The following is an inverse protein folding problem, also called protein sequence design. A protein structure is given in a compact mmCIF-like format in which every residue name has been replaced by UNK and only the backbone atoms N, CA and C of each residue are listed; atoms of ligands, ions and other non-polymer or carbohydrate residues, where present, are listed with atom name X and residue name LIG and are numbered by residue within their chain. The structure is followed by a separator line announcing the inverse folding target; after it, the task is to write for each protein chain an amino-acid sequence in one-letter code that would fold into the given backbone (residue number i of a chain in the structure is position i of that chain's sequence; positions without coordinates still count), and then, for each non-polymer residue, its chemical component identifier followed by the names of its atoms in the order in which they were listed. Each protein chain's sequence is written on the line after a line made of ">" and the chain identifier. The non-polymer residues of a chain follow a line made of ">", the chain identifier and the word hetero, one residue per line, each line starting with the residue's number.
data_IF_153691772700
#
_entry.id   IF_153691772700
#
_cell.length_a   1.000
_cell.length_b   1.000
_cell.length_c   1.000
_cell.angle_alpha   90.00
_cell.angle_beta   90.00
_cell.angle_gamma   90.00
#
_symmetry.space_group_name_H-M   'P 1'
#
loop_
_entity.id
_entity.type
_entity.pdbx_description
1 polymer ?
#
# COMPACT_ATOMS: atom_id res chain seq x y z
N UNK A 1 -13.77 -10.95 -2.71
CA UNK A 1 -13.61 -9.64 -2.72
C UNK A 1 -13.56 -9.27 -4.08
N UNK A 2 -12.07 -10.03 -4.58
CA UNK A 2 -11.79 -9.69 -6.32
C UNK A 2 -13.57 -9.53 -7.22
N UNK A 3 -14.08 -10.43 -6.77
CA UNK A 3 -15.67 -10.76 -7.67
C UNK A 3 -16.55 -9.82 -7.62
N UNK A 4 -16.56 -9.06 -6.49
CA UNK A 4 -17.59 -8.14 -5.86
C UNK A 4 -16.66 -6.61 -5.85
N UNK A 5 -15.53 -6.64 -6.63
CA UNK A 5 -14.42 -5.45 -6.75
C UNK A 5 -14.56 -4.64 -5.59
N UNK A 6 -14.04 -5.15 -4.22
CA UNK A 6 -13.75 -4.49 -3.39
C UNK A 6 -12.49 -4.50 -3.13
N UNK A 7 -11.82 -3.26 -3.44
CA UNK A 7 -10.74 -2.37 -3.76
C UNK A 7 -10.06 -2.90 -2.28
N UNK A 8 -8.55 -3.50 -2.21
CA UNK A 8 -7.83 -4.23 -0.94
C UNK A 8 -6.40 -3.23 -1.13
N UNK A 9 -6.19 -2.78 0.17
CA UNK A 9 -4.44 -1.97 0.36
C UNK A 9 -4.11 -3.00 1.32
N UNK A 10 -2.97 -3.21 1.06
CA UNK A 10 -2.45 -4.03 2.03
C UNK A 10 -0.68 -3.51 1.72
N UNK A 11 -0.58 -3.55 2.90
CA UNK A 11 1.29 -3.31 3.32
C UNK A 11 1.34 -4.62 3.93
N UNK A 12 2.80 -4.78 3.47
CA UNK A 12 3.68 -5.93 4.25
C UNK A 12 4.44 -5.25 5.60
N UNK A 13 4.63 -6.21 6.78
CA UNK A 13 4.77 -6.18 8.27
C UNK A 13 6.50 -7.10 7.74
N UNK A 14 6.94 -6.57 9.41
CA UNK A 14 8.39 -7.53 9.57
C UNK A 14 7.90 -8.94 9.99
N UNK A 15 6.92 -8.90 9.48
CA UNK A 15 6.44 -10.60 9.93
C UNK A 15 6.38 -11.30 8.61
N UNK A 16 6.40 -10.58 7.21
CA UNK A 16 5.98 -10.86 6.11
C UNK A 16 7.09 -9.96 5.11
N UNK A 17 8.46 -9.21 5.48
CA UNK A 17 8.82 -8.01 4.47
C UNK A 17 8.48 -8.63 3.21
N UNK A 18 8.92 -7.67 2.42
CA UNK A 18 8.91 -7.35 0.93
C UNK A 18 10.02 -8.07 0.51
N UNK A 19 10.82 -8.32 0.70
CA UNK A 19 11.66 -9.32 0.27
C UNK A 19 11.94 -10.82 0.48
N UNK A 20 10.55 -11.07 1.34
CA UNK A 20 10.01 -12.60 2.08
C UNK A 20 9.71 -13.27 0.62
N UNK A 21 9.54 -14.26 -0.10
CA UNK A 21 9.47 -15.30 -1.23
C UNK A 21 7.61 -15.33 -1.05
N UNK A 22 7.38 -15.43 0.41
CA UNK A 22 5.74 -15.33 0.53
C UNK A 22 4.89 -13.70 -0.06
N UNK A 23 6.05 -12.95 0.03
CA UNK A 23 5.38 -11.43 -0.06
C UNK A 23 5.44 -10.94 -1.93
N UNK A 24 6.19 -12.35 -2.46
CA UNK A 24 6.14 -12.09 -4.03
C UNK A 24 4.84 -13.01 -4.63
N UNK A 25 4.18 -13.47 -3.86
CA UNK A 25 2.75 -14.20 -4.33
C UNK A 25 2.06 -13.06 -5.19
N UNK A 26 1.66 -13.70 -6.75
CA UNK A 26 0.59 -12.79 -7.37
C UNK A 26 -0.63 -12.88 -6.21
N UNK A 27 -1.00 -11.47 -6.65
CA UNK A 27 -2.12 -10.81 -5.84
C UNK A 27 -3.09 -10.95 -7.19
N UNK A 28 -4.63 -10.76 -6.93
CA UNK A 28 -5.38 -10.68 -7.57
C UNK A 28 -5.67 -8.97 -7.85
N UNK A 29 -5.99 -9.16 -9.26
CA UNK A 29 -6.31 -7.26 -9.83
C UNK A 29 -6.66 -6.09 -8.99
N UNK A 30 -7.38 -6.20 -7.68
CA UNK A 30 -8.38 -5.78 -6.98
C UNK A 30 -7.60 -5.28 -5.22
N UNK A 31 -5.97 -5.86 -5.72
CA UNK A 31 -5.22 -5.85 -4.86
C UNK A 31 -4.09 -5.03 -4.88
N UNK A 32 -4.08 -4.05 -3.71
CA UNK A 32 -2.73 -2.51 -4.06
C UNK A 32 -1.58 -3.01 -2.77
N UNK A 33 -0.70 -3.91 -3.04
CA UNK A 33 0.55 -3.58 -2.05
C UNK A 33 1.32 -2.49 -2.47
N UNK A 34 1.57 -2.03 -1.36
CA UNK A 34 2.54 -0.93 -1.13
C UNK A 34 3.86 -1.48 -1.29
N UNK A 35 4.57 -0.71 -2.15
CA UNK A 35 5.90 -0.71 -1.54
C UNK A 35 6.60 -0.33 -0.64
N UNK A 36 8.14 -0.94 -0.47
CA UNK A 36 8.88 -1.03 0.73
C UNK A 36 9.77 0.25 0.91
N UNK A 37 9.74 0.78 -0.72
CA UNK A 37 11.06 1.41 -0.50
C UNK A 37 10.65 3.13 -0.68
N UNK A 38 9.31 3.64 -0.79
CA UNK A 38 8.50 5.19 -0.12
C UNK A 38 7.22 4.91 -0.25
N UNK A 39 6.83 6.08 0.61
CA UNK A 39 5.60 6.18 0.90
C UNK A 39 4.93 6.37 -0.50
N UNK A 40 3.67 5.33 -0.65
CA UNK A 40 2.66 5.48 -1.98
C UNK A 40 1.89 6.15 -1.58
N UNK A 41 0.81 7.12 -2.30
CA UNK A 41 -0.46 7.17 -1.99
C UNK A 41 -1.22 6.64 -3.33
N UNK A 42 -2.55 5.62 -3.23
CA UNK A 42 -3.19 5.06 -3.83
C UNK A 42 -4.77 5.72 -3.58
N UNK A 43 -5.56 6.23 -4.84
CA UNK A 43 -7.00 6.99 -5.15
C UNK A 43 -7.83 5.46 -4.50
N UNK A 44 -8.67 6.37 -3.50
CA UNK A 44 -9.97 5.26 -2.98
C UNK A 44 -10.51 5.74 -4.18
N UNK A 45 -11.75 5.20 -4.70
CA UNK A 45 -12.35 5.18 -5.73
C UNK A 45 -13.66 4.15 -5.48
N UNK A 46 -14.80 5.39 -4.90
CA UNK A 46 -16.17 4.71 -4.63
C UNK A 46 -16.43 5.22 -6.45
N UNK A 47 -18.42 4.86 -6.85
CA UNK A 47 -18.76 4.85 -8.18
C UNK A 47 -17.98 5.96 -8.80
N UNK A 48 -16.77 5.39 -8.98
CA UNK A 48 -16.15 6.46 -10.08
C UNK A 48 -15.45 7.93 -9.68
N UNK A 49 -15.78 7.89 -8.17
CA UNK A 49 -15.50 9.37 -7.74
C UNK A 49 -14.14 8.89 -6.53
N UNK A 50 -13.18 9.52 -6.80
CA UNK A 50 -12.02 9.82 -6.08
C UNK A 50 -12.48 10.58 -5.04
N UNK A 51 -12.91 9.84 -3.40
CA UNK A 51 -13.28 9.91 -2.44
C UNK A 51 -12.07 10.65 -1.02
N UNK A 52 -10.81 9.97 -1.26
CA UNK A 52 -9.78 9.90 -0.52
C UNK A 52 -8.66 9.07 -1.24
N UNK A 53 -7.22 9.55 -0.47
CA UNK A 53 -6.32 8.53 -1.14
C UNK A 53 -5.80 7.87 0.22
N UNK A 54 -5.69 6.55 0.28
CA UNK A 54 -4.83 5.86 0.84
C UNK A 54 -3.09 5.71 0.97
N UNK A 55 -2.90 6.17 1.83
CA UNK A 55 -0.98 6.14 1.67
C UNK A 55 -0.83 4.72 2.53
N UNK A 56 -0.12 4.15 2.24
CA UNK A 56 0.90 3.10 3.10
C UNK A 56 2.57 3.08 2.10
N UNK A 57 3.43 2.15 3.27
CA UNK A 57 4.21 1.58 2.83
C UNK A 57 4.92 0.45 3.37
N UNK A 58 5.35 -0.38 3.13
CA UNK A 58 5.37 -1.71 3.15
C UNK A 58 6.73 -1.84 4.35
N UNK A 59 6.81 -2.72 4.74
CA UNK A 59 8.42 -3.33 5.54
C UNK A 59 8.80 -4.05 4.66
N UNK A 60 10.19 -3.21 4.35
CA UNK A 60 11.27 -3.82 3.47
C UNK A 60 12.19 -5.05 4.14
N UNK A 61 12.54 -5.30 5.17
CA UNK A 61 13.09 -6.21 5.41
C UNK A 61 12.76 -6.34 7.32
N UNK A 62 12.92 -7.04 8.17
CA UNK A 62 12.09 -7.67 9.14
C UNK A 62 12.64 -7.09 10.35
N UNK A 63 13.58 -5.91 10.38
CA UNK A 63 13.59 -5.07 11.67
C UNK A 63 14.38 -3.37 11.05
N UNK A 64 13.24 -3.09 9.53
CA UNK A 64 13.81 -1.52 9.55
C UNK A 64 12.59 -0.97 10.90
N UNK A 65 13.82 0.75 11.13
CA UNK A 65 14.05 1.07 12.09
C UNK A 65 13.74 3.26 11.55
N UNK A 66 13.56 2.62 10.43
CA UNK A 66 13.97 3.82 9.28
C UNK A 66 12.46 4.79 9.85
N UNK A 67 12.25 6.46 9.48
CA UNK A 67 11.23 7.25 9.64
C UNK A 67 11.08 7.66 9.09
N UNK A 68 9.59 7.28 8.43
CA UNK A 68 8.87 7.67 6.76
C UNK A 68 7.94 8.62 7.12
N UNK A 69 7.87 9.01 8.23
CA UNK A 69 6.63 10.53 8.72
C UNK A 69 6.99 11.64 7.82
N UNK A 70 8.20 11.54 7.24
CA UNK A 70 8.53 13.11 6.61
C UNK A 70 8.40 12.82 4.92
N UNK A 71 7.93 11.37 4.49
CA UNK A 71 7.51 11.12 3.27
C UNK A 71 6.30 11.60 3.16
N UNK A 72 5.41 11.56 4.05
CA UNK A 72 4.09 11.61 3.82
C UNK A 72 3.50 13.35 3.45
N UNK A 73 3.08 13.59 2.29
CA UNK A 73 2.18 14.66 2.13
C UNK A 73 0.71 15.00 1.69
N UNK A 74 0.23 15.74 2.56
CA UNK A 74 -1.26 15.93 2.07
C UNK A 74 -1.28 16.24 0.95
N UNK A 75 -2.51 15.72 0.76
CA UNK A 75 -2.59 15.65 -0.83
C UNK A 75 -3.51 17.06 -1.18
N UNK A 76 -2.91 18.48 -1.72
CA UNK A 76 -2.94 19.14 -2.26
C UNK A 76 -3.95 18.94 -3.21
N UNK A 77 -5.49 19.26 -2.88
CA UNK A 77 -6.23 19.54 -4.26
C UNK A 77 -5.79 21.29 -4.95
N UNK A 78 -5.39 21.20 -6.32
CA UNK A 78 -5.26 22.30 -6.80
C UNK A 78 -6.64 23.17 -7.12
#
# INVERSE_FOLDING_TARGET
>A
LAEHRIAVYMVQGNHDPAESWKAQLQMPDNVHVFSSEQVQRFPLIVNNIEIGGVYGISCGHGNESDNYVRQYRAFGRD
#
